data_IF_695201397121
#
_entry.id   IF_695201397121
#
_cell.length_a   1.000
_cell.length_b   1.000
_cell.length_c   1.000
_cell.angle_alpha   90.00
_cell.angle_beta   90.00
_cell.angle_gamma   90.00
#
_symmetry.space_group_name_H-M   'P 1'
#
loop_
_entity.id
_entity.type
_entity.pdbx_description
1 polymer ?
#
# COMPACT_ATOMS: atom_id res chain seq x y z
N UNK A 1 6.16 10.92 -0.86
CA UNK A 1 6.85 9.82 -1.45
C UNK A 1 8.05 10.61 -1.68
N UNK A 2 9.55 10.68 -1.26
CA UNK A 2 10.62 11.43 -1.44
C UNK A 2 11.25 10.87 -2.17
N UNK A 3 12.07 12.01 -3.58
CA UNK A 3 12.56 12.01 -4.66
C UNK A 3 14.12 10.64 -4.51
N UNK A 4 14.12 9.60 -5.79
CA UNK A 4 15.09 9.03 -5.87
C UNK A 4 16.50 9.54 -5.83
N UNK A 5 17.42 10.11 -5.08
CA UNK A 5 18.31 10.73 -5.16
C UNK A 5 19.06 10.36 -6.35
N UNK A 6 19.57 11.62 -7.59
CA UNK A 6 19.95 11.55 -8.46
C UNK A 6 21.35 10.92 -8.61
N UNK A 7 22.09 10.83 -7.57
CA UNK A 7 23.82 10.23 -7.44
C UNK A 7 23.09 8.97 -6.64
N UNK A 8 24.02 8.08 -7.20
CA UNK A 8 23.76 6.42 -6.27
C UNK A 8 25.18 6.48 -4.89
N UNK A 9 25.96 7.53 -4.63
CA UNK A 9 26.12 7.66 -3.40
C UNK A 9 25.63 8.59 -2.77
N UNK A 10 24.60 8.97 -2.99
CA UNK A 10 23.25 9.66 -1.87
C UNK A 10 22.44 8.42 -1.38
N UNK A 11 22.46 7.30 -2.25
CA UNK A 11 21.84 6.07 -1.40
C UNK A 11 21.48 5.97 -0.10
N UNK A 12 20.87 5.57 0.13
CA UNK A 12 20.60 5.20 1.82
C UNK A 12 20.97 3.48 1.95
N UNK A 13 21.96 3.14 2.69
CA UNK A 13 22.64 1.82 2.90
C UNK A 13 21.53 0.38 2.60
N UNK A 14 20.08 1.07 3.37
CA UNK A 14 19.48 0.01 3.26
C UNK A 14 18.41 -0.32 1.47
N UNK A 15 18.68 0.98 1.03
CA UNK A 15 18.07 1.22 -0.80
C UNK A 15 19.40 0.41 -1.67
N UNK A 16 20.31 0.66 -1.24
CA UNK A 16 21.93 0.30 -2.14
C UNK A 16 21.55 -1.51 -1.73
N UNK A 17 21.65 -1.91 -0.61
CA UNK A 17 21.25 -3.49 -0.34
C UNK A 17 19.98 -4.02 -0.96
N UNK A 18 19.12 -3.56 -1.26
CA UNK A 18 18.04 -4.17 -2.07
C UNK A 18 18.29 -3.92 -3.24
N UNK A 19 18.83 -3.09 -4.01
CA UNK A 19 18.91 -2.73 -5.13
C UNK A 19 19.89 -3.93 -5.26
N UNK A 20 20.92 -4.02 -4.61
CA UNK A 20 22.05 -5.23 -5.07
C UNK A 20 21.70 -6.63 -4.82
N UNK A 21 20.73 -6.98 -4.00
CA UNK A 21 19.73 -8.11 -3.93
C UNK A 21 19.04 -8.38 -5.25
N UNK A 22 18.29 -7.50 -6.64
CA UNK A 22 17.53 -7.12 -7.25
C UNK A 22 18.44 -7.49 -8.27
N UNK A 23 19.66 -7.20 -8.08
CA UNK A 23 20.91 -6.94 -9.42
C UNK A 23 21.28 -8.30 -9.70
N UNK A 24 21.35 -8.94 -8.92
CA UNK A 24 21.54 -10.84 -8.39
C UNK A 24 19.91 -11.43 -8.85
N UNK A 25 19.22 -11.08 -8.68
CA UNK A 25 18.15 -11.64 -8.86
C UNK A 25 17.33 -12.62 -9.80
N UNK A 26 17.65 -13.91 -10.34
CA UNK A 26 16.84 -14.41 -11.40
C UNK A 26 15.78 -13.78 -11.84
N UNK A 27 14.93 -13.25 -11.40
CA UNK A 27 13.29 -12.30 -11.75
C UNK A 27 14.04 -10.96 -12.64
N UNK A 28 15.27 -10.95 -12.17
CA UNK A 28 15.48 -9.16 -13.21
C UNK A 28 15.77 -9.41 -13.89
N UNK A 29 14.94 -8.41 -15.19
CA UNK A 29 14.58 -8.35 -16.86
C UNK A 29 16.26 -8.22 -17.38
N UNK A 30 17.08 -7.66 -16.68
CA UNK A 30 18.63 -8.04 -17.16
C UNK A 30 19.51 -9.42 -17.09
N UNK A 31 18.71 -10.24 -15.97
CA UNK A 31 19.43 -11.75 -15.85
C UNK A 31 18.42 -12.49 -16.61
N UNK A 32 17.65 -12.37 -17.62
CA UNK A 32 16.88 -13.50 -18.30
C UNK A 32 16.64 -13.13 -19.56
N UNK A 33 16.71 -14.02 -20.43
CA UNK A 33 17.29 -14.03 -21.78
C UNK A 33 16.14 -13.48 -22.27
N UNK A 34 16.51 -12.27 -23.55
CA UNK A 34 15.35 -11.53 -24.00
C UNK A 34 14.57 -11.94 -24.36
N UNK A 35 14.07 -13.31 -25.28
CA UNK A 35 13.00 -14.09 -25.89
C UNK A 35 12.11 -15.06 -24.82
N UNK A 36 12.87 -14.66 -23.65
CA UNK A 36 11.99 -15.37 -22.48
C UNK A 36 11.09 -14.54 -21.38
N UNK A 37 11.25 -12.88 -21.96
CA UNK A 37 10.43 -11.81 -20.82
C UNK A 37 9.24 -11.91 -21.16
N UNK A 38 8.10 -11.40 -20.04
CA UNK A 38 7.15 -11.07 -20.70
C UNK A 38 7.16 -9.57 -21.14
N UNK A 39 6.05 -9.45 -22.53
CA UNK A 39 6.25 -8.34 -23.03
C UNK A 39 6.10 -6.78 -22.72
N UNK A 40 5.67 -6.58 -21.79
CA UNK A 40 5.77 -5.75 -20.90
C UNK A 40 7.13 -5.32 -20.55
N UNK A 41 7.64 -6.46 -20.10
CA UNK A 41 9.48 -6.40 -19.35
C UNK A 41 10.25 -6.08 -20.85
N UNK A 42 9.95 -6.68 -21.51
CA UNK A 42 11.01 -6.49 -22.50
C UNK A 42 10.76 -5.38 -23.19
N UNK A 43 9.72 -4.29 -23.05
CA UNK A 43 9.21 -3.36 -23.71
C UNK A 43 10.72 -2.42 -22.35
N UNK A 44 9.96 -2.42 -21.48
CA UNK A 44 10.84 -1.47 -20.37
C UNK A 44 12.39 -1.58 -20.85
N UNK A 45 13.06 -2.89 -20.93
CA UNK A 45 14.29 -3.37 -21.23
C UNK A 45 14.51 -2.58 -22.35
N UNK A 46 13.94 -2.46 -23.48
CA UNK A 46 14.59 -1.76 -24.88
C UNK A 46 14.55 -0.09 -24.32
N UNK A 47 13.88 0.46 -23.20
CA UNK A 47 14.31 1.41 -22.61
C UNK A 47 14.92 1.83 -21.74
N UNK A 48 15.99 0.81 -21.68
CA UNK A 48 17.26 0.72 -20.55
C UNK A 48 16.87 0.82 -19.24
N UNK A 49 15.63 0.42 -18.89
CA UNK A 49 15.50 0.32 -17.57
C UNK A 49 15.21 -1.03 -16.99
N UNK A 50 15.39 -1.11 -16.20
CA UNK A 50 15.20 -2.35 -15.38
C UNK A 50 14.20 -3.37 -14.35
N UNK A 51 13.42 -4.21 -14.86
CA UNK A 51 12.32 -4.10 -14.39
C UNK A 51 12.36 -5.64 -13.54
N UNK A 52 11.71 -6.03 -12.76
CA UNK A 52 10.99 -7.10 -12.19
C UNK A 52 10.23 -7.97 -13.02
N UNK A 53 10.57 -9.12 -13.55
CA UNK A 53 9.85 -10.39 -14.26
C UNK A 53 8.33 -10.50 -13.77
N UNK A 54 8.07 -10.72 -12.09
CA UNK A 54 6.96 -11.17 -11.51
C UNK A 54 5.92 -10.03 -11.77
N UNK A 55 6.22 -9.07 -10.67
CA UNK A 55 5.49 -7.94 -10.96
C UNK A 55 5.23 -6.72 -12.22
N UNK A 56 6.55 -6.75 -13.07
CA UNK A 56 6.58 -5.67 -13.80
C UNK A 56 7.03 -4.44 -13.63
N UNK A 57 7.17 -4.24 -12.17
CA UNK A 57 7.63 -2.93 -11.55
C UNK A 57 8.85 -2.82 -11.96
N UNK A 58 9.64 -1.43 -12.01
CA UNK A 58 10.93 -0.80 -12.09
C UNK A 58 11.38 -1.15 -11.07
N UNK A 59 12.85 -2.17 -10.94
CA UNK A 59 13.79 -1.91 -9.85
C UNK A 59 14.22 -1.36 -9.02
N UNK A 60 14.53 0.16 -9.65
CA UNK A 60 14.63 1.23 -8.65
C UNK A 60 13.53 1.88 -8.21
N UNK A 61 12.33 2.11 -8.84
CA UNK A 61 11.17 2.65 -7.82
C UNK A 61 10.79 1.68 -6.84
N UNK A 62 10.64 0.17 -7.53
CA UNK A 62 10.25 -0.43 -6.13
C UNK A 62 10.96 -0.72 -5.05
N UNK A 63 12.51 -0.72 -5.37
CA UNK A 63 13.30 -0.98 -4.25
C UNK A 63 13.32 0.40 -3.11
N UNK A 64 13.20 1.67 -3.81
CA UNK A 64 12.91 2.47 -2.74
C UNK A 64 11.43 3.33 -1.98
N UNK A 65 10.62 2.25 -2.41
CA UNK A 65 9.27 2.06 -1.38
C UNK A 65 9.55 1.55 -0.61
N UNK A 66 9.29 1.81 1.06
CA UNK A 66 9.96 1.42 2.09
C UNK A 66 8.76 0.36 2.52
N UNK A 67 7.77 0.40 2.21
CA UNK A 67 6.02 -0.29 2.64
C UNK A 67 6.20 -1.91 1.59
N UNK A 68 7.27 -1.61 0.08
CA UNK A 68 6.80 -2.51 -0.64
C UNK A 68 7.69 -4.07 -0.42
N UNK A 69 7.53 -5.11 -0.72
CA UNK A 69 8.01 -6.36 -0.47
C UNK A 69 8.67 -6.91 -1.71
N UNK A 70 9.32 -7.58 -1.89
CA UNK A 70 9.76 -8.11 -2.55
C UNK A 70 9.06 -9.48 -3.10
N UNK A 71 8.43 -9.21 -4.80
CA UNK A 71 7.23 -10.15 -5.40
C UNK A 71 7.35 -11.67 -4.94
N UNK A 72 8.79 -12.70 -5.04
CA UNK A 72 8.96 -13.60 -4.65
C UNK A 72 8.54 -14.29 -2.86
N UNK A 73 7.88 -13.27 -2.74
CA UNK A 73 7.05 -13.63 -1.03
C UNK A 73 5.51 -14.54 -1.51
N UNK A 74 5.29 -13.88 -2.40
CA UNK A 74 3.84 -14.62 -3.06
C UNK A 74 3.92 -15.74 -4.17
N UNK A 75 5.14 -16.40 -4.33
CA UNK A 75 5.61 -17.21 -4.99
C UNK A 75 5.89 -18.57 -4.08
N UNK A 76 5.18 -19.63 -4.54
CA UNK A 76 5.03 -21.08 -3.58
C UNK A 76 6.40 -21.55 -3.34
N UNK A 77 7.07 -22.05 -2.74
CA UNK A 77 8.39 -22.64 -2.40
C UNK A 77 9.63 -21.27 -2.69
N UNK A 78 9.25 -20.29 -2.53
CA UNK A 78 10.27 -18.63 -2.48
C UNK A 78 10.39 -18.59 -1.98
N UNK A 79 11.81 -17.67 -1.14
CA UNK A 79 11.67 -16.33 0.01
C UNK A 79 11.97 -15.52 -0.99
N UNK A 80 11.59 -14.53 -0.61
CA UNK A 80 11.37 -12.78 -0.50
C UNK A 80 13.04 -12.37 -0.27
N UNK A 81 13.53 -12.26 -1.25
CA UNK A 81 14.86 -11.33 -1.14
C UNK A 81 15.22 -10.41 -0.37
N UNK A 82 13.81 -9.46 -0.17
CA UNK A 82 14.29 -8.15 1.08
C UNK A 82 12.44 -8.23 1.47
N UNK A 83 12.34 -7.38 2.59
CA UNK A 83 10.77 -7.36 3.34
C UNK A 83 10.84 -5.68 2.90
N UNK A 84 9.37 -5.35 3.43
CA UNK A 84 9.46 -3.85 3.73
C UNK A 84 10.14 -3.75 4.65
N UNK A 85 11.32 -2.66 5.04
CA UNK A 85 11.62 -2.06 6.01
C UNK A 85 10.71 -1.85 7.13
N UNK A 86 10.75 -2.37 8.07
CA UNK A 86 9.72 -2.36 9.80
C UNK A 86 9.11 -0.88 9.14
N UNK A 87 8.10 -0.94 8.32
CA UNK A 87 6.65 -0.07 8.57
C UNK A 87 6.91 0.12 10.05
N UNK A 88 6.63 1.04 10.34
CA UNK A 88 6.32 1.03 11.95
C UNK A 88 5.13 0.35 11.88
N UNK A 89 4.97 -0.45 12.23
CA UNK A 89 3.29 -1.06 12.44
C UNK A 89 2.82 -0.48 13.47
N UNK A 90 1.61 1.17 13.32
CA UNK A 90 1.62 1.55 14.32
C UNK A 90 1.03 0.72 15.18
N UNK A 91 1.96 1.33 16.35
CA UNK A 91 0.75 0.25 17.89
C UNK A 91 -0.50 0.46 17.24
N UNK A 92 -1.33 -0.19 17.50
CA UNK A 92 -2.93 -0.11 16.74
C UNK A 92 -3.46 0.01 18.32
N UNK A 93 -2.93 -0.18 19.36
CA UNK A 93 -3.21 1.19 20.79
C UNK A 93 -3.47 2.14 20.60
N UNK A 94 -2.42 3.04 19.53
CA UNK A 94 -2.56 4.50 19.29
C UNK A 94 -4.28 5.02 18.38
N UNK A 95 -4.66 4.09 17.26
CA UNK A 95 -5.02 4.36 16.61
C UNK A 95 -6.30 3.91 17.11
N UNK A 96 -7.80 4.36 17.21
CA UNK A 96 -9.19 3.70 17.14
C UNK A 96 -9.90 4.61 15.43
N UNK A 97 -10.97 3.49 15.25
CA UNK A 97 -11.42 3.97 14.07
C UNK A 97 -13.26 3.74 14.10
N UNK A 98 -13.41 4.61 13.68
CA UNK A 98 -14.98 4.66 13.71
C UNK A 98 -15.62 4.83 11.98
N UNK A 99 -16.37 3.90 11.79
CA UNK A 99 -17.25 4.35 10.74
C UNK A 99 -19.11 4.64 10.74
N UNK A 100 -18.86 5.83 10.37
CA UNK A 100 -20.65 6.24 10.56
C UNK A 100 -21.63 5.40 9.95
N UNK A 101 -21.29 4.44 9.12
CA UNK A 101 -22.19 3.50 8.14
C UNK A 101 -22.41 2.41 8.92
N UNK A 102 -23.35 2.31 9.43
CA UNK A 102 -24.20 1.52 10.45
C UNK A 102 -24.25 0.29 9.80
N UNK A 103 -23.95 0.30 8.29
CA UNK A 103 -24.21 -0.90 7.32
C UNK A 103 -22.51 -1.25 6.83
N UNK A 104 -21.77 -1.07 7.71
CA UNK A 104 -20.31 -1.43 7.00
C UNK A 104 -19.95 -1.90 9.14
N UNK A 105 -19.05 -3.01 8.75
CA UNK A 105 -18.86 -3.75 10.13
C UNK A 105 -17.16 -3.15 9.67
N UNK A 106 -16.39 -3.01 10.62
CA UNK A 106 -15.27 -2.55 11.20
C UNK A 106 -14.29 -3.01 12.39
N UNK A 107 -13.35 -3.25 12.55
CA UNK A 107 -12.57 -3.97 13.81
C UNK A 107 -10.83 -4.24 13.26
N UNK A 108 -10.27 -5.54 13.62
CA UNK A 108 -8.90 -5.48 13.82
C UNK A 108 -9.21 -6.70 13.13
N UNK A 109 -7.83 -7.42 12.59
CA UNK A 109 -7.65 -8.52 11.85
C UNK A 109 -7.19 -9.53 13.22
N UNK A 110 -7.36 -10.84 13.09
CA UNK A 110 -7.00 -11.90 13.93
C UNK A 110 -5.59 -11.71 14.92
N UNK A 111 -4.55 -11.41 13.84
CA UNK A 111 -3.07 -10.93 14.39
C UNK A 111 -2.84 -9.67 14.59
N UNK A 112 -4.61 -8.86 14.86
CA UNK A 112 -4.19 -7.19 15.37
C UNK A 112 -3.15 -6.89 13.82
N UNK A 113 -2.45 -7.00 13.14
CA UNK A 113 -1.64 -6.31 12.10
C UNK A 113 -2.28 -5.15 11.49
N UNK A 114 -3.91 -5.26 11.10
CA UNK A 114 -4.26 -4.17 10.32
C UNK A 114 -6.11 -3.81 10.67
N UNK A 115 -6.56 -3.12 10.38
CA UNK A 115 -7.83 -2.73 10.52
C UNK A 115 -8.24 -3.36 9.15
N UNK A 116 -9.48 -3.88 9.34
CA UNK A 116 -10.58 -4.03 8.43
C UNK A 116 -11.79 -3.64 8.15
N UNK A 117 -11.98 -3.29 7.15
CA UNK A 117 -13.74 -2.95 7.06
C UNK A 117 -14.15 -3.60 5.76
N UNK A 118 -15.51 -4.26 6.44
CA UNK A 118 -16.22 -5.34 5.31
C UNK A 118 -17.44 -4.28 5.18
N UNK A 119 -17.88 -4.48 4.17
CA UNK A 119 -18.60 -3.46 3.08
C UNK A 119 -19.72 -4.64 2.28
N UNK A 120 -19.67 -5.55 3.14
CA UNK A 120 -20.69 -6.83 2.69
C UNK A 120 -21.08 -7.09 1.13
N UNK A 121 -22.62 -7.56 1.14
CA UNK A 121 -22.60 -7.31 -0.54
C UNK A 121 -22.45 -6.10 -0.90
N UNK A 122 -21.95 -6.21 -2.39
CA UNK A 122 -21.77 -5.02 -3.06
C UNK A 122 -22.37 -5.12 -4.64
N UNK A 123 -23.71 -4.55 -5.25
CA UNK A 123 -23.43 -4.70 -6.82
C UNK A 123 -22.39 -4.44 -7.68
N UNK A 124 -22.05 -5.32 -8.66
CA UNK A 124 -20.78 -4.85 -9.37
C UNK A 124 -21.59 -3.38 -10.61
N UNK A 125 -20.95 -2.61 -10.81
CA UNK A 125 -21.18 -1.43 -11.30
C UNK A 125 -21.58 -0.36 -10.47
N UNK A 126 -21.41 -0.59 -8.83
CA UNK A 126 -21.91 0.39 -8.17
C UNK A 126 -20.74 1.28 -7.63
N UNK A 127 -20.79 2.75 -7.61
CA UNK A 127 -19.76 2.94 -6.57
C UNK A 127 -20.11 3.72 -5.17
N UNK A 128 -19.20 3.40 -3.94
CA UNK A 128 -19.23 2.95 -2.97
C UNK A 128 -18.35 4.47 -2.36
N UNK A 129 -19.25 5.23 -1.69
CA UNK A 129 -18.71 6.15 -0.88
C UNK A 129 -18.20 5.94 0.41
N UNK A 130 -16.69 5.34 0.82
CA UNK A 130 -16.48 5.27 1.99
C UNK A 130 -16.13 6.41 3.13
N UNK A 131 -16.60 6.49 3.90
CA UNK A 131 -16.32 7.18 5.29
C UNK A 131 -15.76 6.95 6.52
N UNK A 132 -14.65 7.36 6.95
CA UNK A 132 -14.58 6.79 8.27
C UNK A 132 -13.75 7.76 8.75
N UNK A 133 -13.83 7.96 10.69
CA UNK A 133 -13.06 8.89 11.08
C UNK A 133 -11.98 7.98 12.06
N UNK A 134 -10.71 8.36 11.46
CA UNK A 134 -9.37 7.88 12.36
C UNK A 134 -8.74 9.01 13.28
N UNK A 135 -8.77 7.92 14.45
CA UNK A 135 -8.68 9.02 15.54
C UNK A 135 -7.04 8.63 16.31
N UNK A 136 -6.86 9.75 16.87
CA UNK A 136 -5.34 8.93 17.18
C UNK A 136 -5.15 9.79 18.52
N UNK A 137 -4.43 9.55 19.27
CA UNK A 137 -4.26 10.41 20.56
C UNK A 137 -3.82 11.63 20.76
N UNK A 138 -2.35 11.47 19.82
CA UNK A 138 -1.51 12.75 19.75
C UNK A 138 -1.92 13.12 18.55
N UNK A 139 -3.14 13.33 17.82
CA UNK A 139 -3.75 13.57 16.83
C UNK A 139 -2.62 13.14 15.25
N UNK A 140 -2.85 12.98 14.02
CA UNK A 140 -2.55 12.02 13.22
C UNK A 140 -2.32 13.19 11.50
N UNK A 141 -1.06 13.35 11.16
CA UNK A 141 -1.13 14.21 10.06
C UNK A 141 -1.43 13.18 8.93
N UNK A 142 -1.43 12.98 7.88
CA UNK A 142 -1.86 12.40 6.94
C UNK A 142 -0.65 13.06 6.19
N UNK A 143 0.30 12.03 5.14
CA UNK A 143 1.20 13.47 4.30
C UNK A 143 0.93 12.37 3.44
N UNK A 144 0.37 10.82 2.82
CA UNK A 144 0.72 10.43 2.06
C UNK A 144 -0.47 9.03 2.04
N UNK A 145 -1.56 8.77 1.24
CA UNK A 145 -1.78 7.60 0.88
C UNK A 145 -1.40 6.70 0.08
N UNK A 146 -1.40 5.65 -0.23
CA UNK A 146 -1.75 4.28 -1.34
C UNK A 146 -2.34 3.39 -1.58
N UNK A 147 -3.19 3.50 -2.76
CA UNK A 147 -4.20 2.46 -2.43
C UNK A 147 -3.90 1.36 -3.54
N UNK A 148 -4.29 -0.17 -2.72
CA UNK A 148 -3.69 -0.98 -3.74
C UNK A 148 -4.08 -1.19 -5.38
N UNK A 149 -5.19 -0.87 -5.48
CA UNK A 149 -5.63 -1.44 -6.89
C UNK A 149 -6.75 0.27 -7.20
N UNK A 150 -6.61 0.75 -9.06
CA UNK A 150 -7.04 1.51 -9.50
C UNK A 150 -8.68 1.70 -9.35
N UNK A 151 -9.16 1.03 -8.77
CA UNK A 151 -10.84 0.87 -8.27
C UNK A 151 -11.05 1.74 -7.14
N UNK A 152 -10.17 2.43 -6.24
CA UNK A 152 -10.01 2.90 -5.21
C UNK A 152 -9.64 4.93 -5.85
N UNK A 153 -10.36 5.78 -5.18
CA UNK A 153 -10.33 6.84 -5.87
C UNK A 153 -10.99 8.18 -5.11
N UNK A 154 -11.08 9.43 -5.28
CA UNK A 154 -11.90 10.61 -4.84
C UNK A 154 -11.35 10.52 -3.39
N UNK A 155 -9.74 10.31 -2.99
CA UNK A 155 -9.23 9.87 -1.51
C UNK A 155 -9.62 11.28 -1.02
N UNK A 156 -10.04 11.50 0.27
CA UNK A 156 -9.51 13.41 0.89
C UNK A 156 -9.61 12.71 2.15
N UNK A 157 -8.63 13.53 2.98
CA UNK A 157 -8.69 13.47 4.80
C UNK A 157 -8.60 14.66 4.77
N UNK A 158 -9.19 15.03 5.74
CA UNK A 158 -9.36 16.73 6.12
C UNK A 158 -9.63 16.14 8.19
N UNK A 159 -8.96 16.99 8.85
CA UNK A 159 -9.10 17.32 10.37
C UNK A 159 -10.91 17.68 10.60
N UNK A 160 -11.09 16.76 11.94
CA UNK A 160 -12.39 16.99 12.24
C UNK A 160 -13.13 18.46 12.81
N UNK A 161 -13.48 19.59 12.22
CA UNK A 161 -13.49 20.70 12.74
C UNK A 161 -13.71 20.69 14.64
N UNK A 162 -14.18 19.57 15.16
CA UNK A 162 -14.69 19.73 16.60
C UNK A 162 -13.51 18.76 17.49
N UNK A 163 -12.57 18.33 16.48
CA UNK A 163 -11.45 17.27 17.37
C UNK A 163 -10.45 17.26 16.44
N UNK A 164 -9.40 17.71 17.04
CA UNK A 164 -7.80 17.69 16.01
C UNK A 164 -7.24 16.24 16.32
N UNK A 165 -7.66 15.44 17.13
CA UNK A 165 -6.92 14.47 17.22
C UNK A 165 -8.45 13.47 16.58
N UNK A 166 -9.44 13.62 15.57
CA UNK A 166 -9.94 12.91 14.51
C UNK A 166 -10.01 13.68 13.22
N UNK A 167 -9.62 12.20 11.96
CA UNK A 167 -9.23 12.76 10.57
C UNK A 167 -10.80 12.68 10.24
N UNK A 168 -11.47 12.94 9.58
CA UNK A 168 -12.89 12.54 8.49
C UNK A 168 -11.77 11.81 7.23
N UNK A 169 -11.94 11.07 7.10
CA UNK A 169 -11.24 9.58 5.46
C UNK A 169 -12.21 9.72 4.58
N UNK A 170 -12.36 10.20 3.73
CA UNK A 170 -13.37 9.66 2.58
C UNK A 170 -12.79 8.85 1.10
N UNK A 171 -13.21 7.83 0.89
CA UNK A 171 -12.66 7.12 -0.37
C UNK A 171 -13.84 7.12 -1.49
N UNK A 172 -14.10 7.28 -2.83
CA UNK A 172 -14.41 5.88 -3.13
C UNK A 172 -14.27 4.76 -3.87
N UNK A 173 -14.96 3.75 -3.75
CA UNK A 173 -14.57 2.03 -4.48
C UNK A 173 -15.73 2.20 -5.77
N UNK A 174 -15.08 1.89 -6.67
CA UNK A 174 -15.67 1.90 -7.81
C UNK A 174 -15.75 -0.17 -8.59
N UNK A 175 -16.53 -0.40 -7.92
CA UNK A 175 -17.14 -1.86 -8.47
C UNK A 175 -17.13 -2.58 -9.78
N UNK A 176 -16.69 -1.49 -10.51
CA UNK A 176 -17.11 -1.72 -11.91
C UNK A 176 -16.16 -3.16 -13.13
N UNK A 177 -15.06 -3.12 -12.58
CA UNK A 177 -14.30 -4.24 -12.94
C UNK A 177 -14.33 -5.58 -11.92
N UNK A 178 -14.66 -5.03 -11.16
CA UNK A 178 -15.19 -6.77 -10.07
C UNK A 178 -15.34 -7.36 -10.56
N UNK A 179 -15.55 -8.88 -10.59
CA UNK A 179 -15.73 -10.32 -11.02
C UNK A 179 -16.95 -11.01 -9.63
N UNK A 180 -17.76 -11.56 -9.43
CA UNK A 180 -18.57 -12.24 -8.72
C UNK A 180 -17.58 -12.85 -8.13
N UNK A 181 -17.85 -12.58 -6.35
CA UNK A 181 -17.68 -13.13 -5.58
C UNK A 181 -16.58 -12.51 -4.44
N UNK A 182 -15.89 -13.08 -3.52
CA UNK A 182 -15.16 -13.01 -2.77
C UNK A 182 -13.91 -11.33 -3.33
N UNK A 183 -14.17 -10.18 -2.59
CA UNK A 183 -12.73 -9.10 -3.00
C UNK A 183 -12.16 -8.51 -1.20
N UNK A 184 -11.02 -8.58 -1.84
CA UNK A 184 -10.01 -7.86 -0.50
C UNK A 184 -8.90 -6.77 -1.50
N UNK A 185 -9.15 -5.90 -0.60
CA UNK A 185 -8.42 -4.15 -1.28
C UNK A 185 -7.61 -3.40 -0.29
N UNK A 186 -6.50 -3.81 -0.50
CA UNK A 186 -5.46 -2.66 0.81
C UNK A 186 -5.37 -1.09 0.36
N UNK A 187 -5.44 -0.42 1.87
CA UNK A 187 -5.18 1.10 1.98
C UNK A 187 -4.23 1.00 2.84
N UNK A 188 -3.60 1.96 3.01
CA UNK A 188 -2.53 2.22 4.00
C UNK A 188 -2.58 4.03 4.12
N UNK A 189 -2.77 4.58 5.20
CA UNK A 189 -2.66 6.42 5.36
C UNK A 189 -1.17 5.97 6.25
N UNK A 190 -0.45 6.96 5.09
CA UNK A 190 1.47 7.66 6.36
C UNK A 190 1.09 8.66 6.74
N UNK A 191 1.76 9.26 7.80
CA UNK A 191 2.03 10.37 8.07
C UNK A 191 2.64 10.83 9.40
N UNK A 192 2.06 11.60 10.26
CA UNK A 192 3.46 11.65 11.57
C UNK A 192 2.20 12.31 12.86
N UNK A 193 2.48 11.89 13.89
CA UNK A 193 2.25 12.79 15.44
C UNK A 193 2.42 14.29 15.75
N UNK A 194 1.54 14.87 16.42
CA UNK A 194 2.04 16.19 16.78
C UNK A 194 3.47 16.33 17.66
N UNK A 195 3.06 15.13 18.19
CA UNK A 195 4.35 15.02 19.30
C UNK A 195 5.63 14.19 19.08
N UNK A 196 6.09 13.81 17.57
CA UNK A 196 6.83 13.11 17.29
C UNK A 196 8.02 13.99 16.44
N UNK A 197 9.00 14.45 17.43
CA UNK A 197 10.29 15.53 17.08
C UNK A 197 10.83 14.82 16.20
N UNK A 198 10.83 13.41 15.92
CA UNK A 198 11.74 12.72 14.83
C UNK A 198 11.24 12.63 13.36
N UNK A 199 9.95 13.28 13.38
CA UNK A 199 8.85 13.01 12.24
C UNK A 199 9.02 11.15 12.14
N UNK A 200 8.79 10.18 12.63
CA UNK A 200 8.61 9.04 12.73
C UNK A 200 7.70 8.77 11.91
N UNK A 201 7.48 8.14 10.55
CA UNK A 201 6.04 8.16 10.09
C UNK A 201 5.55 7.04 10.88
N UNK A 202 4.09 7.25 11.11
CA UNK A 202 2.92 6.57 11.53
C UNK A 202 2.32 6.05 10.30
N UNK A 203 2.08 4.73 10.55
CA UNK A 203 1.54 3.83 9.72
C UNK A 203 -0.01 3.31 9.73
N UNK A 204 -0.84 3.58 9.03
CA UNK A 204 -2.30 2.84 9.57
C UNK A 204 -3.07 2.28 7.87
N UNK A 205 -2.55 0.84 8.01
CA UNK A 205 -2.71 -0.05 7.02
C UNK A 205 -4.69 -0.40 7.47
N UNK A 206 -5.26 -0.25 6.69
CA UNK A 206 -6.94 -0.83 6.09
C UNK A 206 -6.71 -2.00 5.12
N UNK A 207 -7.59 -3.05 5.38
CA UNK A 207 -7.93 -4.07 4.52
C UNK A 207 -9.46 -3.65 4.11
N UNK A 208 -9.99 -3.74 2.99
CA UNK A 208 -11.19 -3.43 3.03
C UNK A 208 -11.96 -4.93 1.81
N UNK A 209 -13.16 -5.51 2.79
CA UNK A 209 -13.45 -6.49 2.09
C UNK A 209 -14.68 -7.24 2.07
N UNK A 210 -15.08 -7.70 0.95
CA UNK A 210 -16.94 -7.97 0.61
C UNK A 210 -16.96 -8.83 -0.40
N UNK A 211 -18.01 -8.67 -1.03
CA UNK A 211 -18.23 -9.87 -1.65
C UNK A 211 -19.07 -9.02 -2.69
N UNK A 212 -19.01 -9.47 -3.74
CA UNK A 212 -19.10 -8.72 -5.13
C UNK A 212 -20.65 -9.84 -5.89
N UNK A 213 -21.66 -8.90 -6.51
CA UNK A 213 -22.48 -9.12 -7.12
C UNK A 213 -23.07 -8.83 -8.11
N UNK A 214 -23.67 -9.74 -9.22
CA UNK A 214 -24.81 -8.88 -10.68
C UNK A 214 -25.80 -8.45 -10.33
#
# INVERSE_FOLDING_TARGET
MGRIPKDEKDYPEWYKNRLDLCKKCPKNSSNIAFFKLPAKVLLQRLMGRQACSLCGCFIKEKAWMKTEVCPLKFVEGEKAKWNAMEVITADHNDFNIECPNDSFDIGLTDDESEFYLNIFDQKIGDKIEIVLFIIHNDGFHVKEHHLGCGCMGDVSYNKHPDNENRIIFRMTLDTSKYTEGHFEKHLSLMGYTKDDPERNFKHFPLRIIGEAYK
#
